data_IF_055584015091
#
_entry.id   IF_055584015091
#
_cell.length_a   1.000
_cell.length_b   1.000
_cell.length_c   1.000
_cell.angle_alpha   90.00
_cell.angle_beta   90.00
_cell.angle_gamma   90.00
#
_symmetry.space_group_name_H-M   'P 1'
#
loop_
_entity.id
_entity.type
_entity.pdbx_description
1 polymer ?
#
# COMPACT_ATOMS: atom_id res chain seq x y z
N UNK A 1 -20.33 11.26 -4.47
CA UNK A 1 -20.19 9.48 -5.09
C UNK A 1 -19.22 9.72 -5.83
N UNK A 2 -17.79 9.23 -5.54
CA UNK A 2 -16.66 9.16 -6.21
C UNK A 2 -16.13 7.53 -6.00
N UNK A 3 -16.68 7.09 -6.25
CA UNK A 3 -16.10 5.78 -6.45
C UNK A 3 -15.67 5.15 -7.34
N UNK A 4 -14.55 5.96 -7.66
CA UNK A 4 -13.09 5.98 -9.03
C UNK A 4 -12.96 4.47 -8.62
N UNK A 5 -13.48 3.59 -9.95
CA UNK A 5 -13.19 2.24 -10.06
C UNK A 5 -12.38 1.97 -9.15
N UNK A 6 -11.75 0.85 -8.17
CA UNK A 6 -10.39 0.28 -7.64
C UNK A 6 -10.45 -0.68 -8.99
N UNK A 7 -8.90 -0.12 -8.96
CA UNK A 7 -8.02 -1.14 -10.14
C UNK A 7 -7.89 -2.66 -9.47
N UNK A 8 -8.75 -2.95 -10.76
CA UNK A 8 -8.64 -4.59 -10.07
C UNK A 8 -7.35 -5.36 -11.15
N UNK A 9 -6.70 -6.47 -10.38
CA UNK A 9 -5.56 -7.15 -10.83
C UNK A 9 -5.77 -7.70 -12.55
N UNK A 10 -6.91 -8.30 -13.13
CA UNK A 10 -7.13 -8.03 -14.52
C UNK A 10 -6.78 -6.63 -15.21
N UNK A 11 -7.40 -5.66 -14.49
CA UNK A 11 -7.22 -4.29 -15.18
C UNK A 11 -6.07 -4.11 -15.04
N UNK A 12 -4.97 -4.30 -14.63
CA UNK A 12 -3.43 -3.77 -14.12
C UNK A 12 -2.80 -4.74 -14.83
N UNK A 13 -3.24 -6.11 -15.01
CA UNK A 13 -2.44 -7.11 -16.03
C UNK A 13 -2.49 -6.47 -17.33
N UNK A 14 -3.81 -6.24 -17.81
CA UNK A 14 -4.00 -4.95 -19.47
C UNK A 14 -3.40 -4.24 -19.16
N UNK A 15 -3.53 -3.11 -18.92
CA UNK A 15 -2.97 -2.09 -18.78
C UNK A 15 -1.59 -2.17 -18.58
N UNK A 16 -0.67 -2.46 -17.65
CA UNK A 16 0.91 -2.68 -17.41
C UNK A 16 0.85 -4.27 -17.01
N UNK A 17 1.28 -5.10 -18.01
CA UNK A 17 1.63 -6.54 -18.03
C UNK A 17 2.97 -6.18 -17.28
N UNK A 18 3.06 -6.98 -15.96
CA UNK A 18 4.50 -7.46 -15.40
C UNK A 18 4.08 -6.19 -14.46
N UNK A 19 3.66 -5.89 -13.92
CA UNK A 19 3.10 -4.70 -12.84
C UNK A 19 3.58 -5.54 -11.66
N UNK A 20 3.71 -6.41 -10.94
CA UNK A 20 4.05 -7.10 -10.00
C UNK A 20 5.39 -7.68 -10.38
N UNK A 21 5.74 -7.88 -11.54
CA UNK A 21 7.07 -8.72 -11.21
C UNK A 21 8.59 -8.12 -10.85
N UNK A 22 8.76 -8.75 -10.25
CA UNK A 22 10.24 -8.29 -8.85
C UNK A 22 9.38 -7.47 -7.66
N UNK A 23 8.89 -7.32 -7.59
CA UNK A 23 8.31 -6.88 -6.03
C UNK A 23 8.22 -8.08 -4.95
N UNK A 24 9.31 -7.73 -4.12
CA UNK A 24 10.04 -8.08 -3.29
C UNK A 24 9.01 -7.80 -1.80
N UNK A 25 8.82 -6.81 -1.75
CA UNK A 25 8.17 -6.06 -0.36
C UNK A 25 6.64 -4.90 -0.91
N UNK A 26 6.02 -5.79 -0.23
CA UNK A 26 4.40 -5.33 -0.40
C UNK A 26 4.13 -4.46 1.15
N UNK A 27 4.24 -2.57 1.42
CA UNK A 27 3.86 -2.08 2.22
C UNK A 27 2.08 -1.40 1.83
N UNK A 28 1.44 -1.75 2.83
CA UNK A 28 0.06 -1.27 3.08
C UNK A 28 -0.17 0.08 3.37
N UNK A 29 -0.44 0.71 2.76
CA UNK A 29 -0.62 2.09 3.79
C UNK A 29 -2.24 2.45 4.49
N UNK A 30 -2.49 2.64 5.43
CA UNK A 30 -4.10 2.19 6.04
C UNK A 30 -5.12 1.51 4.96
N UNK A 31 -5.80 2.27 4.85
CA UNK A 31 -6.95 1.45 3.62
C UNK A 31 -6.32 0.94 2.36
N UNK A 32 -4.79 0.83 2.14
CA UNK A 32 -4.32 -0.19 1.16
C UNK A 32 -4.15 -0.92 1.61
N UNK A 33 -4.25 -1.89 2.53
CA UNK A 33 -4.73 -3.06 3.16
C UNK A 33 -5.61 -3.87 1.97
N UNK A 34 -6.98 -3.31 2.01
CA UNK A 34 -8.20 -4.15 1.55
C UNK A 34 -7.60 -3.74 -0.30
N UNK A 35 -7.25 -2.86 -0.84
CA UNK A 35 -6.73 -3.24 -1.92
C UNK A 35 -5.79 -4.12 -2.02
N UNK A 36 -4.47 -4.43 -1.79
CA UNK A 36 -3.83 -5.47 -1.95
C UNK A 36 -4.34 -6.61 -1.25
N UNK A 37 -5.02 -6.99 -0.80
CA UNK A 37 -6.37 -8.27 -0.69
C UNK A 37 -6.83 -8.28 -1.77
N UNK A 38 -7.23 -7.34 -2.58
CA UNK A 38 -8.32 -7.14 -3.75
C UNK A 38 -7.51 -7.65 -5.03
N UNK A 39 -6.33 -7.57 -5.14
CA UNK A 39 -5.33 -7.55 -5.97
C UNK A 39 -4.48 -8.81 -5.89
N UNK A 40 -4.64 -9.63 -4.39
CA UNK A 40 -4.20 -10.59 -4.53
C UNK A 40 -3.01 -10.89 -4.10
N UNK A 41 -1.95 -9.33 -3.45
CA UNK A 41 -0.86 -9.20 -2.64
C UNK A 41 -0.86 -9.48 -1.40
N UNK A 42 0.45 -10.20 -1.23
CA UNK A 42 0.50 -10.30 0.28
C UNK A 42 1.03 -8.99 0.78
N UNK A 43 1.01 -8.74 2.31
CA UNK A 43 1.18 -7.86 2.60
C UNK A 43 2.34 -7.89 3.99
N UNK A 44 3.57 -7.63 3.32
CA UNK A 44 4.82 -7.72 3.89
C UNK A 44 4.77 -6.53 5.36
N UNK A 45 4.15 -5.76 5.52
CA UNK A 45 3.90 -4.36 6.32
C UNK A 45 2.75 -3.36 6.36
N UNK A 46 2.37 -3.01 7.99
CA UNK A 46 1.07 -2.72 7.53
C UNK A 46 1.24 -1.16 8.34
N UNK A 47 1.25 0.13 7.52
CA UNK A 47 1.68 1.41 8.03
C UNK A 47 0.01 2.21 7.97
N UNK A 48 -0.20 3.03 8.92
CA UNK A 48 -1.65 3.68 9.35
C UNK A 48 -1.55 4.01 10.79
N UNK A 49 -2.82 5.28 10.76
CA UNK A 49 -3.46 5.41 12.20
C UNK A 49 -4.22 4.67 12.43
N UNK A 50 -5.00 3.90 11.22
CA UNK A 50 -5.97 2.96 11.23
C UNK A 50 -7.30 3.60 11.08
N UNK A 51 -7.46 4.69 10.85
CA UNK A 51 -8.94 5.68 10.28
C UNK A 51 -9.97 4.93 9.63
N UNK A 52 -9.58 4.59 8.59
CA UNK A 52 -9.80 3.56 7.15
C UNK A 52 -10.14 2.06 7.64
N UNK A 53 -9.72 1.55 8.51
CA UNK A 53 -9.75 0.14 8.55
C UNK A 53 -10.90 0.01 9.71
N UNK A 54 -11.42 -0.87 9.40
CA UNK A 54 -12.04 -1.30 10.85
C UNK A 54 -11.43 -2.60 11.60
N UNK A 55 -12.09 -3.14 12.68
CA UNK A 55 -11.14 -3.78 13.42
C UNK A 55 -10.95 -5.09 13.18
N UNK A 56 -11.96 -5.87 12.37
CA UNK A 56 -11.97 -7.15 11.76
C UNK A 56 -10.62 -6.85 10.26
N UNK A 57 -10.79 -6.24 9.67
CA UNK A 57 -9.14 -5.84 8.85
C UNK A 57 -7.79 -5.82 9.96
N UNK A 58 -7.46 -5.34 10.57
CA UNK A 58 -6.80 -5.35 11.36
C UNK A 58 -6.57 -6.00 12.26
N UNK A 59 -7.54 -7.01 12.61
CA UNK A 59 -7.11 -8.37 13.38
C UNK A 59 -6.93 -9.57 12.01
N UNK A 60 -7.56 -9.37 10.72
CA UNK A 60 -7.26 -9.85 9.68
C UNK A 60 -5.64 -9.94 9.29
N UNK A 61 -5.13 -8.75 9.63
CA UNK A 61 -3.80 -9.00 9.02
C UNK A 61 -2.62 -9.32 10.51
N UNK A 62 -3.18 -8.72 11.57
CA UNK A 62 -2.57 -9.72 13.30
C UNK A 62 -2.58 -11.48 13.04
N UNK A 63 -3.97 -11.45 12.62
CA UNK A 63 -3.76 -13.25 12.50
C UNK A 63 -3.00 -13.43 11.17
N UNK A 64 -2.68 -13.30 10.44
CA UNK A 64 -2.00 -13.46 8.99
C UNK A 64 -0.38 -13.12 9.32
N UNK A 65 -0.03 -12.90 10.36
CA UNK A 65 1.03 -12.30 11.18
C UNK A 65 1.94 -10.88 10.42
N UNK A 66 1.07 -10.11 10.05
CA UNK A 66 1.65 -8.93 9.58
C UNK A 66 2.40 -7.93 10.58
N UNK A 67 3.26 -7.09 10.30
CA UNK A 67 3.48 -6.51 11.16
C UNK A 67 2.81 -5.10 11.01
N UNK A 68 2.74 -4.48 11.96
CA UNK A 68 1.49 -3.46 12.30
C UNK A 68 2.39 -2.19 12.80
N UNK A 69 2.85 -1.11 12.25
CA UNK A 69 3.12 0.28 12.68
C UNK A 69 2.61 0.95 12.47
N UNK A 70 1.70 1.09 13.92
CA UNK A 70 0.60 2.03 13.60
C UNK A 70 1.18 3.21 14.12
N UNK A 71 0.92 4.67 13.36
CA UNK A 71 1.15 5.95 13.36
C UNK A 71 0.53 6.67 14.44
N UNK A 72 0.89 7.76 14.94
CA UNK A 72 -0.04 8.76 15.67
C UNK A 72 -1.09 9.63 14.72
N UNK A 73 -2.29 9.91 14.59
CA UNK A 73 -3.35 10.69 13.91
C UNK A 73 -2.74 12.21 13.71
N UNK A 74 -2.14 12.61 14.77
CA UNK A 74 -1.51 14.27 14.51
C UNK A 74 -0.31 13.90 13.70
N UNK A 75 0.36 13.44 13.23
CA UNK A 75 1.29 13.59 12.80
C UNK A 75 1.20 14.14 11.13
N UNK A 76 2.55 15.14 11.16
CA UNK A 76 2.90 16.15 9.27
C UNK A 76 2.49 15.14 8.08
N UNK A 77 3.23 13.35 8.58
CA UNK A 77 3.24 12.78 7.07
C UNK A 77 1.99 12.14 7.03
N UNK A 78 1.59 11.84 5.42
CA UNK A 78 0.43 11.13 5.30
C UNK A 78 0.78 9.28 5.12
N UNK A 79 -0.28 8.45 5.34
CA UNK A 79 0.00 7.40 5.55
C UNK A 79 1.16 6.58 4.34
N UNK A 80 0.98 7.10 3.07
CA UNK A 80 1.41 6.87 1.91
C UNK A 80 2.42 6.95 2.00
N UNK A 81 3.15 8.64 2.23
CA UNK A 81 4.47 8.85 2.43
C UNK A 81 5.43 8.07 4.26
N UNK A 82 4.46 7.83 4.91
CA UNK A 82 4.89 7.05 5.84
C UNK A 82 5.71 5.27 5.34
N UNK A 83 4.96 4.64 4.37
CA UNK A 83 4.60 3.67 3.74
C UNK A 83 6.24 3.63 2.70
N UNK A 84 6.09 4.86 1.63
CA UNK A 84 7.36 4.84 1.32
C UNK A 84 8.73 5.39 1.87
N UNK A 85 8.24 5.69 3.13
CA UNK A 85 9.74 6.05 4.29
C UNK A 85 9.85 4.32 4.70
N UNK A 86 9.02 3.49 5.18
CA UNK A 86 9.04 2.68 5.44
C UNK A 86 9.67 1.16 4.83
N UNK A 87 9.07 1.25 3.34
CA UNK A 87 9.80 0.21 2.41
C UNK A 87 11.35 0.97 2.17
N UNK A 88 11.66 2.46 2.13
CA UNK A 88 12.96 2.32 2.11
C UNK A 88 14.03 2.00 3.13
N UNK A 89 13.71 2.38 4.23
CA UNK A 89 14.40 1.84 5.47
C UNK A 89 14.52 0.65 5.37
N UNK A 90 13.36 -0.20 5.36
CA UNK A 90 14.01 -1.45 4.39
C UNK A 90 14.92 -2.41 3.14
N UNK A 91 15.46 -1.62 2.61
CA UNK A 91 16.42 -1.12 1.35
C UNK A 91 15.55 -1.54 0.19
N UNK A 92 14.36 -1.28 -0.18
CA UNK A 92 13.20 -0.81 -1.03
C UNK A 92 14.45 0.34 -2.17
N UNK A 93 14.97 0.31 -3.28
CA UNK A 93 15.16 0.73 -4.47
C UNK A 93 14.72 1.42 -5.53
N UNK A 94 13.10 1.10 -5.43
CA UNK A 94 12.35 1.85 -6.34
C UNK A 94 11.06 1.04 -5.36
N UNK A 95 9.66 2.13 -5.74
CA UNK A 95 9.00 2.14 -5.05
C UNK A 95 7.42 2.48 -6.30
N UNK A 96 6.53 1.32 -6.34
CA UNK A 96 5.00 1.84 -7.15
C UNK A 96 4.16 2.03 -6.47
N UNK A 97 3.29 2.76 -6.37
CA UNK A 97 2.68 3.42 -5.66
C UNK A 97 1.28 3.14 -6.13
N UNK A 98 0.42 2.00 -5.38
CA UNK A 98 -0.80 1.69 -5.85
C UNK A 98 -2.34 2.45 -5.39
N UNK A 99 -3.10 3.13 -5.89
CA UNK A 99 -4.24 3.68 -5.24
C UNK A 99 -3.83 5.34 -4.63
N UNK A 100 -2.69 5.71 -4.26
CA UNK A 100 -2.03 6.94 -4.02
C UNK A 100 -3.02 7.94 -4.02
N UNK A 101 -3.82 8.28 -5.28
CA UNK A 101 -4.37 9.26 -5.46
C UNK A 101 -6.12 8.98 -5.66
N UNK A 102 -6.94 8.98 -5.48
CA UNK A 102 -8.53 8.52 -5.46
C UNK A 102 -8.76 8.43 -6.90
N UNK A 103 -8.30 7.76 -7.80
CA UNK A 103 -8.16 7.80 -9.59
C UNK A 103 -7.42 7.05 -10.25
N UNK A 104 -7.74 7.26 -11.27
CA UNK A 104 -7.06 6.06 -12.57
C UNK A 104 -5.18 6.70 -12.51
N UNK A 105 -4.75 7.30 -11.61
CA UNK A 105 -3.38 7.95 -11.78
C UNK A 105 -2.24 6.91 -10.94
N UNK A 106 -1.68 6.20 -11.77
CA UNK A 106 -0.73 5.27 -10.86
C UNK A 106 0.86 6.21 -10.72
N UNK A 107 0.65 6.62 -10.02
CA UNK A 107 1.90 7.41 -9.50
C UNK A 107 3.57 6.46 -8.99
N UNK A 108 4.27 6.82 -9.77
CA UNK A 108 5.91 5.99 -9.83
C UNK A 108 6.87 7.08 -8.72
N UNK A 109 6.77 6.92 -7.50
CA UNK A 109 7.23 7.38 -6.95
C UNK A 109 9.40 6.55 -6.85
N UNK A 110 10.06 7.86 -7.70
CA UNK A 110 11.31 6.69 -7.45
C UNK A 110 12.42 7.34 -6.12
N UNK A 111 12.11 6.61 -5.25
CA UNK A 111 13.33 6.84 -3.53
C UNK A 111 14.76 6.20 -4.57
N UNK A 112 15.47 6.97 -4.50
CA UNK A 112 16.58 6.47 -4.47
C UNK A 112 17.51 6.95 -3.14
N UNK A 113 17.05 5.87 -2.37
CA UNK A 113 18.46 6.17 -0.95
C UNK A 113 19.75 6.26 -1.68
N UNK A 114 20.62 6.73 -1.76
CA UNK A 114 21.87 6.87 -2.51
C UNK A 114 22.91 5.55 -2.14
#
# INVERSE_FOLDING_TARGET
MADGDRPTRAGLDDAWPGWDAGVGLVVAADGGARLAADLGLAIDLWVGDGDSLDADDIAALQRDGVPIERAPLDKDQSDTELAVIAAVHRGATAVTALGALGGRRFDHALATVG
#
